data_IF_627477912185
#
_entry.id   IF_627477912185
#
_cell.length_a   1.000
_cell.length_b   1.000
_cell.length_c   1.000
_cell.angle_alpha   90.00
_cell.angle_beta   90.00
_cell.angle_gamma   90.00
#
_symmetry.space_group_name_H-M   'P 1'
#
loop_
_entity.id
_entity.type
_entity.pdbx_description
1 polymer ?
#
# COMPACT_ATOMS: atom_id res chain seq x y z
N UNK A 1 -9.51 -5.36 3.66
CA UNK A 1 -8.93 -5.99 2.05
C UNK A 1 -9.21 -7.30 1.26
N UNK A 2 -10.47 -7.36 2.35
CA UNK A 2 -11.44 -8.37 1.46
C UNK A 2 -12.50 -8.13 0.63
N UNK A 3 -12.59 -6.62 0.35
CA UNK A 3 -13.75 -5.88 -0.63
C UNK A 3 -12.88 -6.01 -1.80
N UNK A 4 -13.93 -6.73 -2.59
CA UNK A 4 -13.87 -6.62 -4.22
C UNK A 4 -13.64 -5.38 -4.66
N UNK A 5 -14.18 -4.30 -4.48
CA UNK A 5 -14.04 -2.87 -4.79
C UNK A 5 -13.29 -1.80 -4.09
N UNK A 6 -12.45 -2.86 -3.79
CA UNK A 6 -11.07 -2.09 -2.69
C UNK A 6 -9.64 -2.36 -3.70
N UNK A 7 -8.87 -1.34 -4.02
CA UNK A 7 -7.38 -1.33 -4.66
C UNK A 7 -6.82 -1.43 -3.25
N UNK A 8 -5.92 -2.32 -3.29
CA UNK A 8 -4.88 -2.62 -2.38
C UNK A 8 -3.50 -2.30 -2.38
N UNK A 9 -2.86 -0.80 -2.43
CA UNK A 9 -1.30 -0.22 -2.74
C UNK A 9 -0.36 -0.54 -1.68
N UNK A 10 0.84 -1.02 -2.22
CA UNK A 10 1.83 -1.36 -1.83
C UNK A 10 2.84 0.01 -1.73
N UNK A 11 2.80 1.05 -1.19
CA UNK A 11 3.44 2.19 -1.08
C UNK A 11 4.81 2.47 -0.73
N UNK A 12 5.68 1.37 -0.72
CA UNK A 12 6.85 1.24 -0.77
C UNK A 12 7.99 0.66 -1.81
N UNK A 13 9.15 0.97 -2.03
CA UNK A 13 10.11 0.81 -3.17
C UNK A 13 9.91 -0.64 -3.31
N UNK A 14 10.39 -0.50 -4.64
CA UNK A 14 9.93 -2.22 -5.32
C UNK A 14 10.95 -3.42 -4.67
N UNK A 15 12.37 -2.57 -3.73
CA UNK A 15 12.71 -3.80 -3.23
C UNK A 15 12.30 -3.93 -1.99
N UNK A 16 11.91 -3.55 -1.23
CA UNK A 16 11.18 -3.62 -0.14
C UNK A 16 9.80 -4.60 -0.45
N UNK A 17 9.19 -4.43 -1.69
CA UNK A 17 8.09 -5.20 -2.29
C UNK A 17 8.20 -6.82 -2.67
N UNK A 18 9.29 -6.75 -2.91
CA UNK A 18 9.98 -8.09 -3.63
C UNK A 18 10.07 -9.30 -2.21
N UNK A 19 10.35 -8.56 -1.09
CA UNK A 19 10.73 -9.64 -0.11
C UNK A 19 9.17 -10.10 0.74
N UNK A 20 8.40 -9.08 0.07
CA UNK A 20 6.97 -9.72 1.03
C UNK A 20 5.95 -8.27 1.00
N UNK A 21 5.18 -8.58 0.62
CA UNK A 21 3.73 -7.82 0.17
C UNK A 21 2.50 -8.17 0.46
N UNK A 22 1.34 -7.20 0.89
CA UNK A 22 0.04 -7.99 1.14
C UNK A 22 -0.62 -9.02 -0.06
N UNK A 23 -1.65 -9.84 0.12
CA UNK A 23 -2.22 -10.60 -0.80
C UNK A 23 -2.69 -9.86 -1.96
N UNK A 24 -3.03 -9.76 -3.14
CA UNK A 24 -3.54 -9.03 -4.12
C UNK A 24 -2.85 -8.02 -4.18
N UNK A 25 -2.15 -6.81 -3.22
CA UNK A 25 -1.54 -5.45 -3.42
C UNK A 25 -0.75 -5.37 -4.41
N UNK A 26 -1.17 -4.24 -5.18
CA UNK A 26 -0.49 -3.36 -6.51
C UNK A 26 1.14 -2.64 -5.73
N UNK A 27 1.65 -3.15 -6.60
CA UNK A 27 2.87 -2.55 -7.14
C UNK A 27 3.06 -1.47 -7.94
N UNK A 28 3.09 -0.05 -7.21
CA UNK A 28 3.85 1.19 -8.13
C UNK A 28 5.08 1.14 -8.80
N UNK A 29 6.22 -0.18 -8.66
CA UNK A 29 7.22 -0.21 -8.97
C UNK A 29 7.92 1.07 -9.28
N UNK A 30 7.62 1.92 -8.04
CA UNK A 30 8.56 3.38 -8.06
C UNK A 30 9.92 3.28 -7.60
N UNK A 31 10.91 3.44 -8.32
CA UNK A 31 12.11 3.60 -7.20
C UNK A 31 12.14 4.92 -6.71
N UNK A 32 11.69 5.56 -6.21
CA UNK A 32 11.23 6.96 -5.50
C UNK A 32 10.03 7.18 -5.16
N UNK A 33 9.41 7.50 -3.97
CA UNK A 33 8.36 8.12 -3.52
C UNK A 33 7.93 9.53 -4.21
N UNK A 34 8.72 10.27 -4.89
CA UNK A 34 8.70 11.27 -5.78
C UNK A 34 7.63 10.93 -7.54
N UNK A 35 7.99 9.36 -7.46
CA UNK A 35 7.21 8.93 -8.82
C UNK A 35 6.03 8.87 -8.37
N UNK A 36 5.05 8.58 -7.23
CA UNK A 36 4.12 8.06 -6.81
C UNK A 36 3.09 8.97 -7.59
N UNK A 37 3.03 10.49 -7.32
CA UNK A 37 2.03 11.33 -8.12
C UNK A 37 1.73 10.65 -9.83
N UNK A 38 2.65 10.62 -10.42
CA UNK A 38 3.05 10.21 -11.87
C UNK A 38 2.24 8.90 -12.34
N UNK A 39 2.62 7.87 -11.41
CA UNK A 39 2.09 6.51 -11.11
C UNK A 39 0.98 6.37 -11.37
N UNK A 40 0.05 7.44 -9.93
CA UNK A 40 -1.72 7.43 -9.82
C UNK A 40 -1.81 8.31 -10.78
N UNK A 41 -1.76 9.00 -11.87
CA UNK A 41 -2.35 9.29 -12.62
C UNK A 41 -2.39 8.88 -13.78
N UNK A 42 -1.38 8.21 -14.03
CA UNK A 42 -1.38 7.54 -15.28
C UNK A 42 -1.46 6.22 -15.32
N UNK A 43 -1.91 5.18 -14.08
CA UNK A 43 -1.69 3.88 -13.65
C UNK A 43 -2.98 3.80 -12.95
N UNK A 44 -3.26 4.22 -11.75
CA UNK A 44 -4.04 3.86 -10.83
C UNK A 44 -5.44 4.74 -11.11
N UNK A 45 -5.80 6.16 -11.83
CA UNK A 45 -6.67 6.81 -12.01
C UNK A 45 -7.80 5.59 -13.42
N UNK A 46 -7.09 5.55 -14.27
CA UNK A 46 -7.31 4.72 -15.30
C UNK A 46 -8.10 3.65 -14.40
N UNK A 47 -7.16 2.34 -13.81
CA UNK A 47 -7.67 1.59 -13.21
C UNK A 47 -8.51 2.08 -12.29
N UNK A 48 -8.69 2.67 -11.66
CA UNK A 48 -10.06 2.89 -11.20
C UNK A 48 -11.32 3.33 -11.18
N UNK A 49 -11.39 4.09 -13.15
CA UNK A 49 -12.34 4.07 -14.22
C UNK A 49 -12.70 2.96 -14.63
N UNK A 50 -11.69 2.21 -15.34
CA UNK A 50 -11.89 0.31 -15.42
C UNK A 50 -12.66 -0.34 -14.49
N UNK A 51 -12.05 -0.74 -13.24
CA UNK A 51 -12.54 -1.33 -12.26
C UNK A 51 -14.25 -1.08 -11.75
N UNK A 52 -14.45 0.06 -11.57
CA UNK A 52 -15.07 0.76 -11.48
C UNK A 52 -15.26 0.78 -9.29
N UNK A 53 -14.07 0.44 -9.17
CA UNK A 53 -13.28 0.82 -7.83
C UNK A 53 -13.44 1.97 -7.31
N UNK A 54 -14.22 2.14 -5.62
CA UNK A 54 -14.36 3.48 -4.98
C UNK A 54 -13.64 3.44 -4.24
N UNK A 55 -12.63 2.24 -3.89
CA UNK A 55 -12.17 2.93 -2.46
C UNK A 55 -10.52 2.39 -2.33
N UNK A 56 -9.62 3.16 -2.08
CA UNK A 56 -8.10 2.37 -2.13
C UNK A 56 -7.79 2.34 -0.73
N UNK A 57 -7.02 1.21 -0.77
CA UNK A 57 -6.25 1.12 0.88
C UNK A 57 -4.97 0.71 1.01
N UNK A 58 -4.26 1.37 1.43
CA UNK A 58 -2.86 1.64 0.98
C UNK A 58 -2.08 1.31 2.36
N UNK A 59 -0.64 1.16 2.20
CA UNK A 59 0.36 0.39 3.22
C UNK A 59 1.71 0.62 3.04
N UNK A 60 2.63 1.11 3.77
CA UNK A 60 3.54 0.85 3.77
C UNK A 60 4.18 0.35 5.28
N UNK A 61 6.01 0.11 5.38
CA UNK A 61 6.54 -0.07 6.21
C UNK A 61 5.52 0.79 8.03
N UNK A 62 6.21 2.09 7.65
CA UNK A 62 5.91 2.68 9.39
C UNK A 62 5.07 3.83 9.34
N UNK A 63 4.01 3.92 8.04
CA UNK A 63 3.10 5.15 8.00
C UNK A 63 3.37 6.42 7.10
N UNK A 64 4.62 6.92 7.21
CA UNK A 64 4.35 8.21 6.86
C UNK A 64 4.72 8.27 5.56
N UNK A 65 4.92 7.52 4.21
CA UNK A 65 4.79 6.91 2.98
C UNK A 65 3.16 7.67 2.59
N UNK A 66 2.31 6.65 3.21
CA UNK A 66 1.18 6.60 3.01
C UNK A 66 -0.06 7.68 3.46
N UNK A 67 0.33 8.44 4.59
CA UNK A 67 0.40 9.62 5.13
C UNK A 67 0.32 10.62 4.01
N UNK A 68 1.57 10.97 3.43
CA UNK A 68 1.97 11.95 2.32
C UNK A 68 0.92 11.35 1.05
N UNK A 69 1.19 10.11 0.48
CA UNK A 69 0.19 9.21 -0.42
C UNK A 69 -1.49 9.48 -0.25
N UNK A 70 -1.91 9.49 0.60
CA UNK A 70 -3.66 9.48 1.11
C UNK A 70 -3.96 10.87 0.94
N UNK A 71 -2.97 12.08 1.39
CA UNK A 71 -3.25 13.34 1.54
C UNK A 71 -3.41 13.59 -0.02
N UNK A 72 -2.24 13.12 -0.88
CA UNK A 72 -1.96 13.53 -2.21
C UNK A 72 -3.15 13.20 -2.94
N UNK A 73 -3.58 11.64 -2.72
CA UNK A 73 -5.17 11.33 -3.56
C UNK A 73 -6.18 11.76 -3.14
N UNK A 74 -6.74 12.51 -1.97
CA UNK A 74 -7.50 12.97 -1.68
C UNK A 74 -7.47 14.22 -2.13
N UNK A 75 -6.86 15.28 -2.58
CA UNK A 75 -6.30 16.18 -3.06
C UNK A 75 -7.21 16.03 -4.48
N UNK A 76 -6.30 14.84 -5.08
CA UNK A 76 -6.42 15.46 -6.62
C UNK A 76 -7.91 14.24 -7.00
N UNK A 77 -9.00 13.91 -5.56
CA UNK A 77 -10.31 13.20 -6.06
C UNK A 77 -10.25 11.97 -6.32
N UNK A 78 -8.75 11.44 -5.93
CA UNK A 78 -9.57 9.55 -5.67
C UNK A 78 -10.42 9.21 -5.29
N UNK A 79 -11.35 9.89 -4.85
CA UNK A 79 -12.38 9.05 -3.98
C UNK A 79 -11.65 8.97 -2.62
N UNK A 80 -12.57 7.43 -1.69
CA UNK A 80 -12.31 7.09 -0.58
C UNK A 80 -10.92 6.66 -0.52
N UNK A 81 -10.08 7.15 0.64
CA UNK A 81 -8.64 7.00 0.41
C UNK A 81 -8.53 6.47 2.05
N UNK A 82 -7.94 5.39 2.16
CA UNK A 82 -7.52 4.74 3.55
C UNK A 82 -6.55 4.03 3.54
N UNK A 83 -5.69 4.29 4.51
CA UNK A 83 -4.10 3.59 4.92
C UNK A 83 -3.78 2.91 6.02
N UNK A 84 -2.85 1.74 6.58
CA UNK A 84 -3.35 1.05 7.07
C UNK A 84 -2.30 1.54 8.40
N UNK A 85 -3.31 2.41 9.19
CA UNK A 85 -2.52 3.10 10.49
C UNK A 85 -1.45 2.03 11.50
N UNK A 86 -0.22 2.85 10.84
CA UNK A 86 0.99 1.87 11.80
C UNK A 86 1.97 1.28 10.57
N UNK A 87 1.55 0.91 9.78
CA UNK A 87 1.81 0.24 8.36
C UNK A 87 2.06 -1.04 8.78
N UNK A 88 3.15 -1.88 8.11
CA UNK A 88 3.07 -3.17 8.24
C UNK A 88 3.65 -3.85 9.69
N UNK A 89 4.71 -3.56 10.11
CA UNK A 89 5.20 -3.14 11.39
C UNK A 89 3.98 -3.58 12.73
N UNK A 90 3.24 -2.80 12.48
CA UNK A 90 2.24 -2.38 13.39
C UNK A 90 0.77 -3.92 13.13
N UNK A 91 0.65 -3.65 12.02
CA UNK A 91 0.11 -4.94 11.57
C UNK A 91 0.46 -7.02 12.49
N UNK A 92 2.08 -6.66 12.29
CA UNK A 92 2.30 -7.63 12.14
C UNK A 92 2.30 -8.07 13.65
N UNK A 93 2.78 -6.96 14.55
CA UNK A 93 2.83 -7.26 15.95
C UNK A 93 1.33 -7.23 16.42
N UNK A 94 0.21 -7.52 15.65
CA UNK A 94 -1.19 -7.41 16.20
C UNK A 94 -1.91 -8.55 15.41
N UNK A 95 -1.42 -9.00 14.44
CA UNK A 95 -2.74 -10.21 13.56
C UNK A 95 -1.11 -11.28 13.41
N UNK A 96 -1.82 -12.50 14.48
CA UNK A 96 -1.58 -14.14 14.08
C UNK A 96 -0.90 -14.24 12.54
N UNK A 97 0.13 -15.06 12.61
CA UNK A 97 0.68 -15.46 11.63
C UNK A 97 -0.31 -16.28 10.40
N UNK A 98 -1.40 -17.37 11.76
CA UNK A 98 -1.93 -18.02 10.95
C UNK A 98 -3.94 -17.16 10.33
N UNK A 99 -3.58 -15.98 10.69
CA UNK A 99 -4.91 -15.05 9.95
C UNK A 99 -3.68 -13.88 9.38
N UNK A 100 -3.02 -13.95 8.95
CA UNK A 100 -1.95 -12.66 8.28
C UNK A 100 -2.50 -13.49 6.68
N UNK A 101 -2.74 -12.12 6.11
CA UNK A 101 -2.54 -11.90 4.88
C UNK A 101 -1.02 -11.20 4.13
N UNK A 102 -0.38 -11.59 5.08
CA UNK A 102 1.25 -10.77 4.64
C UNK A 102 1.58 -12.12 3.85
N UNK A 103 2.08 -11.95 2.66
CA UNK A 103 2.64 -13.17 2.09
C UNK A 103 4.43 -12.54 1.62
N UNK A 104 5.42 -13.39 2.11
CA UNK A 104 7.24 -13.58 1.94
C UNK A 104 7.21 -13.26 3.28
N UNK A 105 8.89 -12.12 3.71
CA UNK A 105 9.48 -12.29 4.62
C UNK A 105 9.59 -11.51 5.62
N UNK A 106 8.97 -11.17 6.79
CA UNK A 106 8.32 -10.47 7.82
C UNK A 106 9.76 -10.12 8.42
N UNK A 107 11.14 -10.55 8.18
CA UNK A 107 12.27 -10.98 8.68
C UNK A 107 13.18 -9.50 8.82
N UNK A 108 13.21 -9.06 7.17
CA UNK A 108 13.82 -7.64 7.04
C UNK A 108 13.24 -6.64 7.44
N UNK A 109 12.20 -6.46 7.79
CA UNK A 109 10.97 -5.33 8.21
C UNK A 109 11.58 -5.00 9.40
N UNK A 110 11.88 -6.50 10.25
CA UNK A 110 11.60 -6.32 11.80
C UNK A 110 13.47 -6.14 12.19
N UNK A 111 14.09 -6.87 11.20
CA UNK A 111 16.07 -6.61 11.68
C UNK A 111 16.48 -5.22 11.06
N UNK A 112 15.65 -4.36 9.99
CA UNK A 112 15.92 -3.39 9.45
C UNK A 112 15.50 -1.89 10.67
N UNK A 113 14.87 -2.46 11.52
CA UNK A 113 14.59 -1.60 12.80
C UNK A 113 15.27 -1.69 13.93
N UNK A 114 16.23 -2.75 14.13
CA UNK A 114 17.26 -2.69 15.25
C UNK A 114 18.65 -1.62 14.91
#
# INVERSE_FOLDING_TARGET
MDDPDTLVIDTRNSYETAIGTFEGAIDPSTESFRDFPQWAESTLRPLIEQQGSKRIAMFCTGGIRCEKASSYLQQQGFGEVHHLRGGILKYLEQVPEAESRWQGSALFLINGWR
#
